data_IF_886626605387
#
_entry.id   IF_886626605387
#
_cell.length_a   1.000
_cell.length_b   1.000
_cell.length_c   1.000
_cell.angle_alpha   90.00
_cell.angle_beta   90.00
_cell.angle_gamma   90.00
#
_symmetry.space_group_name_H-M   'P 1'
#
loop_
_entity.id
_entity.type
_entity.pdbx_description
1 polymer ?
#
# COMPACT_ATOMS: atom_id res chain seq x y z
N UNK A 1 29.06 -45.65 -4.68
CA UNK A 1 27.79 -45.19 -4.56
C UNK A 1 27.62 -43.64 -3.99
N UNK A 2 27.47 -43.36 -5.53
CA UNK A 2 26.88 -41.99 -5.98
C UNK A 2 26.30 -40.59 -5.50
N UNK A 3 26.93 -39.84 -4.81
CA UNK A 3 26.49 -38.85 -4.16
C UNK A 3 26.00 -37.75 -5.57
N UNK A 4 24.14 -37.66 -5.58
CA UNK A 4 23.90 -36.85 -6.38
C UNK A 4 23.78 -35.66 -5.46
N UNK A 5 24.39 -34.43 -6.27
CA UNK A 5 24.22 -32.94 -5.60
C UNK A 5 22.95 -32.18 -6.25
N UNK A 6 22.06 -32.45 -5.85
CA UNK A 6 20.98 -32.00 -6.56
C UNK A 6 20.91 -29.58 -6.22
N UNK A 7 21.58 -29.29 -7.60
CA UNK A 7 21.81 -27.95 -7.57
C UNK A 7 20.63 -27.54 -7.99
N UNK A 8 19.46 -27.05 -6.44
CA UNK A 8 18.75 -26.37 -7.43
C UNK A 8 18.85 -24.82 -7.61
N UNK A 9 18.22 -24.62 -8.74
CA UNK A 9 18.34 -23.63 -9.80
C UNK A 9 17.16 -22.46 -9.29
N UNK A 10 17.64 -21.65 -8.29
CA UNK A 10 16.20 -20.32 -8.28
C UNK A 10 16.36 -19.50 -9.35
N UNK A 11 15.04 -20.15 -10.10
CA UNK A 11 14.37 -18.88 -11.29
C UNK A 11 14.01 -18.24 -10.67
N UNK A 12 14.53 -16.74 -10.83
CA UNK A 12 13.80 -15.66 -10.70
C UNK A 12 12.62 -15.81 -11.42
N UNK A 13 11.42 -15.76 -11.05
CA UNK A 13 10.60 -15.13 -11.93
C UNK A 13 10.38 -13.64 -11.72
N UNK A 14 10.49 -13.26 -13.30
CA UNK A 14 10.63 -11.77 -13.56
C UNK A 14 9.04 -12.04 -14.39
N UNK A 15 8.34 -11.87 -13.41
CA UNK A 15 6.82 -11.29 -14.09
C UNK A 15 6.71 -10.05 -14.76
N UNK A 16 7.35 -10.51 -16.06
CA UNK A 16 6.83 -9.72 -17.36
C UNK A 16 5.36 -9.50 -17.56
N UNK A 17 5.08 -8.14 -17.25
CA UNK A 17 3.38 -7.44 -17.10
C UNK A 17 3.43 -7.12 -18.55
N UNK A 18 2.75 -7.74 -19.41
CA UNK A 18 2.13 -7.48 -21.06
C UNK A 18 2.18 -6.06 -20.61
N UNK A 19 2.42 -4.84 -21.18
CA UNK A 19 1.59 -3.43 -21.33
C UNK A 19 1.28 -3.47 -22.37
N UNK A 20 0.39 -3.55 -22.22
CA UNK A 20 -0.76 -2.76 -23.59
C UNK A 20 -0.27 -1.12 -23.22
N UNK A 21 -0.35 -0.53 -24.72
CA UNK A 21 0.55 0.76 -24.57
C UNK A 21 -0.54 2.13 -24.28
N UNK A 22 0.15 2.40 -22.41
CA UNK A 22 -0.95 2.94 -22.16
C UNK A 22 -1.07 4.84 -22.06
N UNK A 23 -2.38 5.25 -22.63
CA UNK A 23 -2.52 6.58 -23.34
C UNK A 23 -0.95 7.69 -22.43
N UNK A 24 -0.46 8.40 -22.88
CA UNK A 24 0.41 8.90 -22.21
C UNK A 24 -0.41 10.64 -21.59
N UNK A 25 -0.30 10.98 -20.86
CA UNK A 25 -1.07 12.40 -20.43
C UNK A 25 -0.20 12.82 -19.23
N UNK A 26 -0.76 14.14 -19.13
CA UNK A 26 0.02 15.04 -17.52
C UNK A 26 -1.35 14.64 -16.70
N UNK A 27 -0.94 15.66 -15.98
CA UNK A 27 -1.91 15.30 -14.54
C UNK A 27 -3.43 15.23 -15.01
N UNK A 28 -4.22 14.52 -13.92
CA UNK A 28 -5.59 14.59 -13.51
C UNK A 28 -5.84 15.29 -12.69
N UNK A 29 -6.64 16.42 -12.61
CA UNK A 29 -6.89 16.80 -11.31
C UNK A 29 -8.73 17.09 -10.88
N UNK A 30 -9.01 16.29 -10.12
CA UNK A 30 -10.33 16.62 -9.68
C UNK A 30 -10.18 17.09 -8.31
N UNK A 31 -10.64 18.36 -8.45
CA UNK A 31 -10.72 19.79 -7.05
C UNK A 31 -12.27 19.68 -6.62
N UNK A 32 -12.98 19.13 -7.42
CA UNK A 32 -14.54 19.28 -7.34
C UNK A 32 -15.24 18.33 -7.89
N UNK A 33 -16.74 17.74 -7.67
CA UNK A 33 -17.33 17.20 -8.58
C UNK A 33 -17.94 17.38 -10.13
N UNK A 34 -17.36 18.84 -9.83
CA UNK A 34 -17.43 19.26 -11.67
C UNK A 34 -16.56 18.83 -12.44
N UNK A 35 -15.57 18.36 -11.50
CA UNK A 35 -14.06 17.96 -12.73
C UNK A 35 -14.33 16.43 -13.23
N UNK A 36 -14.98 15.99 -12.69
CA UNK A 36 -15.44 14.55 -12.78
C UNK A 36 -15.82 14.70 -14.94
N UNK A 37 -14.79 15.18 -15.77
CA UNK A 37 -15.22 14.89 -17.24
C UNK A 37 -13.93 13.84 -17.84
N UNK A 38 -14.28 13.92 -19.27
CA UNK A 38 -13.26 12.85 -20.15
C UNK A 38 -12.17 13.60 -20.20
N UNK A 39 -12.33 14.80 -20.32
CA UNK A 39 -11.28 15.83 -20.61
C UNK A 39 -10.54 15.41 -19.06
N UNK A 40 -10.40 15.18 -18.20
CA UNK A 40 -10.25 14.87 -17.04
C UNK A 40 -9.69 13.84 -16.39
N UNK A 41 -9.79 12.77 -17.36
CA UNK A 41 -9.78 11.23 -17.74
C UNK A 41 -10.72 10.02 -17.11
N UNK A 42 -11.86 10.85 -16.66
CA UNK A 42 -13.35 10.42 -16.63
C UNK A 42 -13.35 9.17 -17.93
N UNK A 43 -12.93 8.11 -17.92
CA UNK A 43 -13.68 6.87 -19.02
C UNK A 43 -14.82 6.23 -19.14
N UNK A 44 -15.66 6.66 -18.03
CA UNK A 44 -16.84 5.89 -17.74
C UNK A 44 -17.33 6.16 -16.00
N UNK A 45 -18.62 6.29 -16.37
CA UNK A 45 -19.26 6.10 -14.76
C UNK A 45 -20.38 7.15 -14.61
N UNK A 46 -21.44 7.48 -13.54
CA UNK A 46 -22.07 8.51 -13.07
C UNK A 46 -21.62 8.76 -11.43
N UNK A 47 -20.56 8.31 -10.92
CA UNK A 47 -20.51 8.46 -9.76
C UNK A 47 -21.90 8.13 -8.55
N UNK A 48 -22.04 7.28 -8.83
CA UNK A 48 -23.00 6.22 -7.43
C UNK A 48 -22.39 5.37 -7.58
N UNK A 49 -22.81 4.67 -6.42
CA UNK A 49 -22.36 3.89 -5.55
C UNK A 49 -22.06 2.48 -6.46
N UNK A 50 -23.11 2.33 -7.44
CA UNK A 50 -23.17 0.77 -8.70
C UNK A 50 -22.19 1.19 -9.67
N UNK A 51 -21.62 2.61 -9.95
CA UNK A 51 -21.66 2.95 -10.86
C UNK A 51 -20.61 4.43 -10.94
N UNK A 52 -19.49 3.55 -10.43
CA UNK A 52 -18.98 4.80 -9.94
C UNK A 52 -17.83 5.46 -10.70
N UNK A 53 -17.32 6.78 -11.31
CA UNK A 53 -16.60 7.29 -12.17
C UNK A 53 -15.33 6.46 -12.04
N UNK A 54 -14.86 6.08 -12.94
CA UNK A 54 -13.66 5.75 -13.72
C UNK A 54 -12.33 6.52 -14.14
N UNK A 55 -11.04 6.09 -13.49
CA UNK A 55 -10.02 6.72 -14.52
C UNK A 55 -9.05 5.30 -14.33
N UNK A 56 -8.97 5.23 -15.31
CA UNK A 56 -8.00 4.18 -16.22
C UNK A 56 -7.45 3.58 -17.34
N UNK A 57 -6.07 3.07 -17.13
CA UNK A 57 -5.26 2.36 -18.22
C UNK A 57 -4.50 3.54 -19.00
N UNK A 58 -4.24 5.24 -18.04
CA UNK A 58 -3.21 6.46 -18.00
C UNK A 58 -1.97 5.83 -17.66
N UNK A 59 -0.92 6.60 -18.16
CA UNK A 59 0.42 6.78 -18.11
C UNK A 59 0.37 8.15 -17.84
N UNK A 60 0.72 8.28 -16.86
CA UNK A 60 0.70 10.04 -16.29
C UNK A 60 2.37 10.04 -15.79
N UNK A 61 2.97 10.46 -17.05
CA UNK A 61 4.05 11.24 -16.75
C UNK A 61 4.04 12.72 -16.61
N UNK A 62 4.64 13.35 -14.86
CA UNK A 62 3.70 14.09 -14.64
C UNK A 62 4.89 15.47 -14.35
N UNK A 63 5.93 15.03 -15.27
CA UNK A 63 6.95 16.38 -15.49
C UNK A 63 7.40 17.57 -14.30
N UNK A 64 7.32 16.76 -13.39
CA UNK A 64 7.54 17.76 -11.90
C UNK A 64 6.47 18.41 -11.36
N UNK A 65 5.50 18.04 -12.33
CA UNK A 65 3.97 18.78 -11.19
C UNK A 65 3.44 18.23 -9.93
N UNK A 66 2.97 18.83 -8.81
CA UNK A 66 2.55 18.56 -8.20
C UNK A 66 2.18 16.71 -8.05
N UNK A 67 1.21 16.70 -8.44
CA UNK A 67 0.24 15.06 -8.32
C UNK A 67 0.20 14.86 -9.54
N UNK A 68 0.43 13.20 -9.62
CA UNK A 68 -0.27 13.01 -10.69
C UNK A 68 -1.72 12.67 -10.59
N UNK A 69 -2.44 12.26 -9.68
CA UNK A 69 -3.45 11.77 -9.80
C UNK A 69 -4.28 12.58 -8.40
N UNK A 70 -5.23 14.07 -8.82
CA UNK A 70 -5.64 14.54 -7.54
C UNK A 70 -7.17 14.11 -7.28
N UNK A 71 -7.56 13.38 -6.01
CA UNK A 71 -9.22 13.54 -6.18
C UNK A 71 -9.44 14.38 -4.75
N UNK A 72 -10.15 15.17 -5.06
CA UNK A 72 -10.60 16.39 -3.84
C UNK A 72 -11.72 16.54 -3.43
N UNK A 73 -12.35 16.72 -2.21
CA UNK A 73 -13.51 16.92 -1.99
C UNK A 73 -14.88 16.63 -2.34
N UNK A 74 -14.96 14.95 -2.60
CA UNK A 74 -16.02 14.75 -3.14
C UNK A 74 -16.48 13.19 -2.47
N UNK A 75 -17.70 12.92 -2.65
CA UNK A 75 -18.25 11.92 -1.79
C UNK A 75 -18.83 10.91 -2.35
N UNK A 76 -18.67 11.44 -4.07
CA UNK A 76 -19.13 10.18 -4.97
C UNK A 76 -18.34 9.54 -5.30
N UNK A 77 -18.63 8.07 -5.12
CA UNK A 77 -17.51 7.06 -5.70
C UNK A 77 -16.69 6.87 -6.68
N UNK A 78 -15.22 6.75 -6.88
CA UNK A 78 -14.48 6.87 -7.84
C UNK A 78 -13.51 5.52 -7.75
N UNK A 79 -12.87 4.95 -9.01
CA UNK A 79 -12.16 4.25 -9.28
C UNK A 79 -11.39 4.70 -10.00
N UNK A 80 -9.89 4.56 -9.20
CA UNK A 80 -9.00 4.95 -10.29
C UNK A 80 -7.83 2.96 -10.60
N UNK A 81 -7.80 2.97 -11.72
CA UNK A 81 -7.35 1.49 -12.06
C UNK A 81 -6.16 1.56 -13.29
N UNK A 82 -5.59 0.15 -12.95
CA UNK A 82 -4.64 -0.07 -13.63
C UNK A 82 -3.39 1.46 -14.49
N UNK A 83 -3.20 2.36 -13.79
CA UNK A 83 -2.61 3.34 -13.76
C UNK A 83 -1.03 3.17 -13.88
N UNK A 84 -0.62 4.34 -14.25
CA UNK A 84 1.07 4.37 -13.88
C UNK A 84 1.48 5.89 -13.69
N UNK A 85 2.22 6.09 -12.35
CA UNK A 85 2.51 7.43 -12.47
C UNK A 85 4.08 7.50 -11.61
N UNK A 86 4.59 8.41 -12.73
CA UNK A 86 6.20 8.40 -12.53
C UNK A 86 6.70 9.90 -11.78
N UNK A 87 6.76 10.54 -10.89
CA UNK A 87 7.80 11.52 -11.20
C UNK A 87 7.09 12.49 -10.35
N UNK A 88 6.01 12.80 -10.14
CA UNK A 88 5.15 13.61 -8.86
C UNK A 88 5.89 13.91 -8.20
N UNK A 89 6.06 15.54 -7.82
CA UNK A 89 6.28 16.28 -6.71
C UNK A 89 6.24 16.30 -5.65
N UNK A 90 5.18 16.20 -4.86
CA UNK A 90 4.20 16.36 -4.05
C UNK A 90 3.53 14.53 -3.16
N UNK A 91 2.79 14.23 -4.32
CA UNK A 91 2.06 12.54 -4.61
C UNK A 91 1.86 12.41 -5.84
N UNK A 92 2.12 10.90 -5.75
CA UNK A 92 1.53 9.94 -6.63
C UNK A 92 -0.13 10.39 -7.30
N UNK A 93 -0.48 9.54 -6.04
CA UNK A 93 -2.01 9.78 -6.14
C UNK A 93 -2.40 10.33 -4.65
N UNK A 94 -3.28 11.55 -4.69
CA UNK A 94 -3.41 12.20 -3.78
C UNK A 94 -5.36 11.98 -3.40
N UNK A 95 -5.55 11.17 -1.93
CA UNK A 95 -7.16 11.26 -2.11
C UNK A 95 -6.92 12.16 -0.59
N UNK A 96 -7.99 13.32 -0.90
CA UNK A 96 -8.13 14.87 0.32
C UNK A 96 -9.57 14.99 0.12
N UNK A 97 -9.80 14.73 1.55
CA UNK A 97 -11.33 15.74 2.00
C UNK A 97 -12.25 14.36 1.31
N UNK A 98 -11.84 13.44 1.01
CA UNK A 98 -13.04 12.53 -0.18
C UNK A 98 -13.22 11.28 0.56
N UNK A 99 -14.41 10.71 -0.02
CA UNK A 99 -14.90 9.67 0.74
C UNK A 99 -15.62 8.42 -0.67
N UNK A 100 -15.04 7.10 -0.42
CA UNK A 100 -15.10 6.27 -1.39
C UNK A 100 -14.86 6.08 -2.94
N UNK A 101 -13.31 5.89 -2.57
CA UNK A 101 -12.25 5.92 -3.42
C UNK A 101 -11.65 4.49 -3.27
N UNK A 102 -11.64 3.90 -4.67
CA UNK A 102 -10.89 2.60 -4.75
C UNK A 102 -9.56 2.96 -5.78
N UNK A 103 -8.28 2.41 -5.48
CA UNK A 103 -7.07 2.77 -6.18
C UNK A 103 -6.77 1.21 -6.07
N UNK A 104 -6.89 0.20 -7.25
CA UNK A 104 -6.21 -0.90 -7.68
C UNK A 104 -5.58 -1.12 -8.56
N UNK A 105 -4.57 -2.15 -8.77
CA UNK A 105 -3.67 -2.90 -9.95
C UNK A 105 -2.97 -1.04 -10.34
N UNK A 106 -2.45 -0.27 -9.61
CA UNK A 106 -1.62 1.00 -9.99
C UNK A 106 -0.07 0.79 -9.68
N UNK A 107 0.56 1.40 -10.06
CA UNK A 107 2.53 1.38 -10.40
C UNK A 107 3.05 2.89 -10.28
N UNK A 108 3.28 3.62 -8.96
CA UNK A 108 3.78 4.71 -9.03
C UNK A 108 5.12 4.72 -8.38
N UNK A 109 5.98 5.50 -9.13
CA UNK A 109 7.27 5.22 -8.93
C UNK A 109 8.02 6.71 -8.62
N UNK A 110 8.87 6.83 -7.95
CA UNK A 110 9.77 8.35 -7.88
C UNK A 110 8.72 9.56 -7.75
N UNK A 111 7.84 9.02 -6.08
CA UNK A 111 7.15 10.85 -6.45
C UNK A 111 7.39 10.84 -5.31
N UNK A 112 7.56 12.29 -4.28
CA UNK A 112 7.43 12.53 -3.48
C UNK A 112 6.59 11.85 -1.95
N UNK A 113 5.36 11.55 -2.61
CA UNK A 113 4.53 10.18 -1.20
C UNK A 113 4.01 9.72 -2.66
N UNK A 114 4.10 7.91 -2.61
CA UNK A 114 3.15 7.09 -3.36
C UNK A 114 1.79 7.44 -3.86
N UNK A 115 1.15 7.32 -2.29
CA UNK A 115 0.18 7.66 -2.54
C UNK A 115 -0.40 7.82 -1.03
N UNK A 116 -1.14 9.31 -0.97
CA UNK A 116 -1.55 10.09 0.14
C UNK A 116 -2.56 10.03 0.35
N UNK A 117 -3.48 9.49 1.58
CA UNK A 117 -4.71 9.59 1.90
C UNK A 117 -4.60 10.37 3.39
N UNK A 118 -5.75 12.00 2.99
CA UNK A 118 -5.75 12.95 3.95
C UNK A 118 -7.12 13.08 3.85
N UNK A 119 -7.60 13.32 5.34
CA UNK A 119 -8.85 13.63 5.77
C UNK A 119 -10.06 13.29 5.10
N UNK A 120 -10.10 11.70 4.71
CA UNK A 120 -10.39 10.84 3.73
C UNK A 120 -10.85 10.05 4.40
N UNK A 121 -12.20 9.31 4.49
CA UNK A 121 -13.44 7.99 4.59
C UNK A 121 -13.49 6.81 3.52
N UNK A 122 -13.50 5.47 4.08
CA UNK A 122 -13.70 4.40 3.04
C UNK A 122 -13.11 4.54 1.56
N UNK A 123 -11.74 4.60 2.06
CA UNK A 123 -10.98 4.23 0.80
C UNK A 123 -9.93 3.03 0.85
N UNK A 124 -10.08 2.40 -0.31
CA UNK A 124 -9.37 1.02 -0.81
C UNK A 124 -7.67 1.45 -1.67
N UNK A 125 -7.38 0.85 -0.87
CA UNK A 125 -5.97 0.39 -2.23
C UNK A 125 -5.68 -0.64 -1.92
N UNK A 126 -5.65 -1.92 -3.26
CA UNK A 126 -5.33 -2.88 -3.94
C UNK A 126 -4.41 -2.93 -5.00
N UNK A 127 -3.41 -4.13 -4.75
CA UNK A 127 -2.45 -4.41 -5.76
C UNK A 127 -1.68 -2.98 -6.33
N UNK A 128 -1.39 -2.10 -5.51
CA UNK A 128 -0.74 -1.25 -6.01
C UNK A 128 0.89 -1.65 -5.95
N UNK A 129 1.90 -1.06 -6.44
CA UNK A 129 3.58 -1.17 -6.31
C UNK A 129 3.52 0.07 -6.63
N UNK A 130 4.36 0.71 -5.28
CA UNK A 130 4.94 1.33 -5.23
C UNK A 130 6.82 1.71 -4.59
N UNK A 131 7.36 2.26 -5.71
CA UNK A 131 8.67 2.32 -5.44
C UNK A 131 9.35 3.61 -5.40
N UNK A 132 10.57 3.29 -4.70
CA UNK A 132 11.62 5.04 -4.81
C UNK A 132 10.59 6.07 -4.58
N UNK A 133 9.43 6.65 -3.38
CA UNK A 133 9.22 7.30 -3.10
C UNK A 133 9.60 7.55 -1.55
N UNK A 134 10.22 8.63 -1.10
CA UNK A 134 10.65 8.78 0.42
C UNK A 134 8.95 8.32 1.33
N UNK A 135 8.10 8.61 0.75
CA UNK A 135 6.96 8.06 1.51
C UNK A 135 6.41 6.77 0.66
N UNK A 136 6.33 6.40 1.18
CA UNK A 136 5.22 5.02 0.55
C UNK A 136 3.80 5.47 0.13
N UNK A 137 3.40 4.80 1.38
CA UNK A 137 1.84 5.13 1.51
C UNK A 137 1.81 6.26 2.66
N UNK A 138 1.04 7.58 2.87
CA UNK A 138 0.77 7.65 3.94
C UNK A 138 -0.40 8.09 4.43
N UNK A 139 -1.04 7.78 5.02
CA UNK A 139 -2.69 7.56 5.57
C UNK A 139 -2.69 8.59 6.64
N UNK A 140 -3.19 9.96 6.99
CA UNK A 140 -3.53 11.27 8.02
C UNK A 140 -4.52 11.47 8.41
N UNK A 141 -5.00 11.39 9.08
CA UNK A 141 -7.00 11.99 9.91
C UNK A 141 -7.52 11.62 9.03
N UNK A 142 -7.40 10.21 8.77
CA UNK A 142 -8.54 9.61 7.89
C UNK A 142 -9.30 8.12 8.62
N UNK A 143 -10.21 7.36 8.28
CA UNK A 143 -10.68 6.47 8.64
C UNK A 143 -11.19 5.60 7.74
N UNK A 144 -11.21 4.14 8.37
CA UNK A 144 -12.00 2.97 7.02
C UNK A 144 -11.09 3.18 5.63
N UNK A 145 -9.37 3.23 6.16
CA UNK A 145 -8.57 3.05 4.77
C UNK A 145 -8.04 1.60 4.64
N UNK A 146 -8.71 1.00 3.88
CA UNK A 146 -8.00 -0.82 3.47
C UNK A 146 -6.97 -0.69 2.52
N UNK A 147 -6.10 -0.65 2.70
CA UNK A 147 -4.13 -0.93 2.04
C UNK A 147 -4.37 -2.82 1.71
N UNK A 148 -4.42 -3.27 1.07
CA UNK A 148 -4.05 -4.74 0.52
C UNK A 148 -3.10 -4.61 -0.50
N UNK A 149 -2.15 -6.35 -0.25
CA UNK A 149 -1.73 -6.83 -1.81
C UNK A 149 -0.63 -5.28 -2.04
N UNK A 150 0.01 -4.49 -1.06
CA UNK A 150 0.96 -3.51 -1.75
C UNK A 150 2.13 -4.33 -1.62
N UNK A 151 2.74 -3.22 -2.99
CA UNK A 151 4.64 -3.65 -3.02
C UNK A 151 4.65 -2.03 -2.54
N UNK A 152 5.44 -2.45 -1.45
CA UNK A 152 6.45 -0.69 -0.82
C UNK A 152 7.80 -1.32 -1.08
N UNK A 153 8.62 -0.23 -1.49
CA UNK A 153 9.97 -0.76 -1.63
C UNK A 153 10.78 0.75 -1.90
N UNK A 154 11.77 0.42 -1.14
CA UNK A 154 12.84 1.87 -1.04
C UNK A 154 12.45 2.84 -0.70
N UNK A 155 11.82 2.96 0.25
CA UNK A 155 11.31 4.64 1.02
C UNK A 155 11.54 4.66 2.39
N UNK A 156 11.87 5.78 2.64
CA UNK A 156 12.11 6.10 3.76
C UNK A 156 10.85 5.31 4.77
N UNK A 157 9.74 6.26 4.70
CA UNK A 157 8.55 5.09 4.89
C UNK A 157 8.18 4.40 4.22
N UNK A 158 7.65 2.94 4.59
CA UNK A 158 7.07 2.52 3.30
C UNK A 158 5.33 2.74 3.85
N UNK A 159 4.81 2.65 4.84
CA UNK A 159 3.59 2.77 4.97
C UNK A 159 3.41 3.42 6.55
N UNK A 160 2.66 4.26 6.39
CA UNK A 160 2.53 5.55 7.53
C UNK A 160 1.26 5.94 7.86
N UNK A 161 0.65 5.60 9.29
CA UNK A 161 -0.62 5.44 9.62
C UNK A 161 -0.72 6.93 10.84
N UNK A 162 -1.02 8.09 10.76
CA UNK A 162 -1.35 9.43 11.32
C UNK A 162 -2.46 9.84 11.65
N UNK A 163 -3.04 9.94 13.11
CA UNK A 163 -4.07 10.51 13.82
C UNK A 163 -5.55 9.19 12.62
N UNK A 164 -4.82 8.47 12.23
CA UNK A 164 -6.08 6.89 11.51
C UNK A 164 -6.57 6.45 12.69
N UNK A 165 -7.70 6.32 12.04
CA UNK A 165 -8.78 4.73 12.71
C UNK A 165 -9.80 4.65 11.96
N UNK A 166 -9.50 3.07 12.69
CA UNK A 166 -10.00 1.83 11.84
C UNK A 166 -9.80 1.55 10.33
N UNK A 167 -8.35 0.97 10.21
CA UNK A 167 -7.49 0.80 9.11
C UNK A 167 -7.04 -0.22 9.06
N UNK A 168 -6.69 -0.63 7.99
CA UNK A 168 -5.89 -2.03 7.61
C UNK A 168 -4.76 -1.93 7.03
N UNK A 169 -3.50 -2.77 7.07
CA UNK A 169 -2.41 -3.08 6.07
C UNK A 169 -2.05 -4.91 6.29
N UNK A 170 -2.67 -5.06 5.10
CA UNK A 170 -2.99 -6.67 4.88
C UNK A 170 -2.22 -7.24 3.92
N UNK A 171 -1.52 -8.20 3.68
CA UNK A 171 -1.15 -9.17 2.22
C UNK A 171 -0.43 -8.58 1.76
N UNK A 172 0.75 -7.52 2.37
CA UNK A 172 1.56 -6.93 1.80
C UNK A 172 2.95 -7.00 1.77
N UNK A 173 3.79 -6.59 0.92
CA UNK A 173 4.94 -6.68 0.75
C UNK A 173 5.92 -5.48 1.08
N UNK A 174 6.68 -4.76 2.02
CA UNK A 174 7.79 -3.85 2.50
C UNK A 174 8.66 -4.02 2.72
N UNK A 175 9.45 -3.84 1.25
CA UNK A 175 11.16 -4.03 1.16
C UNK A 175 12.28 -3.00 1.27
N UNK A 176 12.73 -3.35 1.67
CA UNK A 176 14.05 -2.26 1.90
C UNK A 176 13.80 -0.72 2.05
N UNK A 177 12.54 -0.35 3.20
CA UNK A 177 11.89 0.61 3.50
C UNK A 177 13.20 0.78 5.23
N UNK A 178 13.52 2.32 5.52
CA UNK A 178 14.12 2.74 6.70
C UNK A 178 13.28 2.61 7.75
N UNK A 179 11.64 2.66 7.75
CA UNK A 179 11.26 1.94 8.61
C UNK A 179 9.95 1.47 7.79
N UNK A 180 9.20 0.45 7.69
CA UNK A 180 8.51 -0.26 7.38
C UNK A 180 6.84 0.11 7.45
N UNK A 181 6.34 -0.16 8.20
CA UNK A 181 5.43 0.54 8.89
C UNK A 181 5.76 1.72 10.04
N UNK A 182 5.16 2.40 9.89
CA UNK A 182 5.08 3.57 11.46
C UNK A 182 3.39 3.91 11.79
N UNK A 183 3.15 3.86 12.90
CA UNK A 183 2.04 4.52 13.40
C UNK A 183 2.20 5.31 14.55
N UNK A 184 1.05 6.38 14.84
CA UNK A 184 1.46 7.61 15.63
C UNK A 184 0.36 8.58 15.49
N UNK A 185 0.71 9.34 16.18
CA UNK A 185 -0.49 10.88 16.36
C UNK A 185 -2.06 10.33 17.07
N UNK A 186 -2.05 9.28 18.10
CA UNK A 186 -3.22 8.60 18.38
C UNK A 186 -4.22 7.70 17.27
N UNK A 187 -3.39 7.25 16.95
CA UNK A 187 -4.03 6.26 15.76
C UNK A 187 -4.22 4.87 16.87
N UNK A 188 -5.47 4.55 16.36
CA UNK A 188 -6.22 3.42 16.82
C UNK A 188 -6.89 2.55 16.44
N UNK A 189 -6.89 1.46 16.50
CA UNK A 189 -7.81 0.77 15.50
C UNK A 189 -7.05 -0.17 14.09
N UNK A 190 -6.33 0.19 14.15
CA UNK A 190 -5.25 -0.22 12.97
C UNK A 190 -5.05 -1.88 13.09
N UNK A 191 -5.10 -2.42 11.91
CA UNK A 191 -4.85 -4.00 11.89
C UNK A 191 -3.91 -3.99 10.94
N UNK A 192 -2.27 -4.89 11.05
CA UNK A 192 -1.24 -4.96 10.77
C UNK A 192 -1.06 -6.26 10.36
N UNK A 193 -1.85 -7.06 9.65
CA UNK A 193 -1.31 -9.04 9.37
C UNK A 193 -1.26 -9.59 8.02
N UNK A 194 -0.51 -10.50 7.98
CA UNK A 194 -0.36 -11.14 6.73
C UNK A 194 0.81 -10.14 6.01
N UNK A 195 1.56 -9.48 6.31
CA UNK A 195 2.31 -9.03 6.00
C UNK A 195 4.08 -9.50 5.77
N UNK A 196 5.14 -8.92 4.79
CA UNK A 196 6.05 -9.46 4.71
C UNK A 196 6.96 -8.17 5.42
N UNK A 197 7.54 -8.19 6.36
CA UNK A 197 8.67 -6.82 6.24
C UNK A 197 9.96 -7.82 5.92
N UNK A 198 10.49 -6.93 4.35
CA UNK A 198 12.12 -7.97 3.93
C UNK A 198 12.88 -6.20 4.00
N UNK A 199 13.94 -6.82 4.76
CA UNK A 199 15.03 -6.06 4.57
C UNK A 199 15.14 -4.30 4.88
N UNK A 200 13.82 -4.45 5.72
CA UNK A 200 13.67 -2.96 6.21
C UNK A 200 14.31 -2.86 7.68
N UNK A 201 15.14 -1.64 7.87
CA UNK A 201 15.99 -1.04 9.24
C UNK A 201 15.05 -1.00 10.00
N UNK A 202 13.77 -0.49 10.27
CA UNK A 202 13.28 -1.03 11.16
C UNK A 202 12.16 -1.40 10.48
N UNK A 203 11.38 -2.52 10.69
CA UNK A 203 10.26 -3.03 10.54
C UNK A 203 8.93 -2.70 10.81
N UNK A 204 9.22 -2.14 11.34
CA UNK A 204 7.47 -1.33 12.62
C UNK A 204 8.22 -0.59 13.54
N UNK A 205 7.52 0.54 13.84
CA UNK A 205 7.83 1.80 14.72
C UNK A 205 6.44 1.84 15.05
N UNK A 206 5.99 1.99 16.65
CA UNK A 206 4.42 2.79 17.11
C UNK A 206 4.43 3.25 18.31
N UNK A 207 3.54 4.22 18.46
CA UNK A 207 3.58 4.69 19.54
C UNK A 207 2.02 4.05 20.59
N UNK A 208 1.44 2.96 19.95
CA UNK A 208 0.29 2.31 20.40
C UNK A 208 -0.90 2.28 19.37
N UNK A 209 -1.55 1.81 19.64
CA UNK A 209 -2.84 1.29 18.57
C UNK A 209 -3.20 1.03 17.50
N UNK A 210 -2.28 -0.44 17.21
CA UNK A 210 -2.44 -1.32 16.15
C UNK A 210 -2.22 -2.58 16.62
N UNK A 211 -3.32 -3.68 16.46
CA UNK A 211 -2.84 -5.12 16.70
C UNK A 211 -1.71 -5.66 15.16
N UNK A 212 -0.99 -5.99 15.51
CA UNK A 212 0.03 -6.65 14.73
C UNK A 212 -0.13 -8.41 14.58
N UNK A 213 -1.73 -8.23 14.23
CA UNK A 213 -2.16 -9.29 13.45
C UNK A 213 -3.61 -9.57 13.75
N UNK A 214 -4.23 -11.00 13.48
CA UNK A 214 -5.53 -10.76 13.00
C UNK A 214 -6.34 -11.61 14.47
N UNK A 215 -5.70 -11.61 15.63
CA UNK A 215 -6.10 -12.64 16.35
C UNK A 215 -5.78 -14.22 15.63
N UNK A 216 -5.17 -14.66 14.42
CA UNK A 216 -5.49 -16.07 14.11
C UNK A 216 -3.81 -16.22 13.28
N UNK A 217 -3.69 -15.03 12.47
CA UNK A 217 -1.93 -14.71 12.06
C UNK A 217 -1.80 -13.62 12.05
N UNK A 218 -0.45 -13.31 12.36
CA UNK A 218 0.44 -12.51 12.05
C UNK A 218 1.32 -11.67 10.84
N UNK A 219 2.15 -11.06 10.93
CA UNK A 219 3.59 -10.88 9.98
C UNK A 219 4.53 -11.60 9.58
N UNK A 220 5.47 -11.87 8.51
CA UNK A 220 6.24 -12.21 8.16
C UNK A 220 7.71 -11.20 8.62
N UNK A 221 8.76 -11.31 9.58
CA UNK A 221 9.70 -10.50 10.05
C UNK A 221 10.91 -10.62 9.77
N UNK A 222 11.34 -10.04 8.54
CA UNK A 222 12.41 -11.29 8.17
C UNK A 222 13.72 -10.90 9.05
N UNK A 223 14.26 -12.15 9.68
CA UNK A 223 15.00 -12.56 10.63
C UNK A 223 15.19 -12.80 12.03
N UNK A 224 13.50 -12.72 11.96
CA UNK A 224 12.87 -13.44 13.51
C UNK A 224 12.90 -14.97 13.32
N UNK A 225 13.57 -15.62 14.05
CA UNK A 225 13.55 -16.88 14.12
C UNK A 225 13.12 -17.05 15.45
N UNK A 226 11.88 -18.56 15.89
CA UNK A 226 11.43 -18.71 16.12
C UNK A 226 11.06 -20.34 16.40
N UNK A 227 10.77 -21.55 17.20
CA UNK A 227 10.42 -22.56 16.51
C UNK A 227 8.75 -22.43 16.25
N UNK A 228 8.53 -23.30 15.34
CA UNK A 228 6.74 -23.80 14.62
C UNK A 228 7.16 -25.26 14.94
N UNK A 229 6.49 -25.58 16.38
CA UNK A 229 6.93 -27.04 17.01
C UNK A 229 5.32 -27.61 16.17
N UNK A 230 4.06 -27.08 15.91
CA UNK A 230 3.20 -27.88 15.11
C UNK A 230 2.99 -27.61 13.93
N UNK A 231 3.76 -27.45 13.49
CA UNK A 231 3.94 -26.71 11.88
C UNK A 231 2.98 -26.53 11.33
N UNK A 232 2.06 -25.28 12.12
CA UNK A 232 0.73 -24.80 11.17
C UNK A 232 1.61 -23.38 10.10
N UNK A 233 2.63 -23.26 10.33
CA UNK A 233 3.27 -22.16 9.55
C UNK A 233 3.40 -20.69 10.60
N UNK A 234 2.99 -20.75 11.85
CA UNK A 234 3.37 -19.61 12.69
C UNK A 234 4.30 -19.96 13.50
N UNK A 235 5.17 -18.78 14.11
CA UNK A 235 5.88 -18.73 15.08
C UNK A 235 5.56 -18.98 16.49
N UNK A 236 5.90 -20.21 17.42
CA UNK A 236 5.63 -20.48 18.88
C UNK A 236 5.84 -19.16 19.77
N UNK A 237 6.64 -17.63 19.34
CA UNK A 237 6.77 -17.14 20.11
C UNK A 237 6.43 -15.67 19.23
N UNK A 238 6.00 -14.25 20.13
CA UNK A 238 5.50 -13.33 19.66
C UNK A 238 6.66 -12.79 19.01
N UNK A 239 6.19 -11.72 18.05
CA UNK A 239 7.36 -10.42 17.65
C UNK A 239 7.22 -9.03 18.59
N UNK A 240 8.26 -8.46 19.48
CA UNK A 240 8.15 -7.41 19.89
C UNK A 240 7.82 -6.25 19.33
N UNK A 241 6.93 -5.82 18.80
CA UNK A 241 7.13 -4.70 17.98
C UNK A 241 7.30 -3.71 18.60
N UNK A 242 6.91 -3.11 20.15
CA UNK A 242 6.98 -2.20 20.86
C UNK A 242 6.40 -2.29 22.29
N UNK A 243 6.59 -1.84 23.69
CA UNK A 243 6.20 -1.65 24.83
C UNK A 243 4.97 -2.09 24.86
N UNK A 244 4.51 -2.99 24.98
CA UNK A 244 3.33 -3.49 24.98
C UNK A 244 2.17 -3.49 24.18
N UNK A 245 3.30 -3.93 22.95
CA UNK A 245 2.88 -4.12 21.31
C UNK A 245 3.52 -5.10 20.20
N UNK A 246 3.01 -6.44 20.63
CA UNK A 246 3.51 -7.53 19.85
C UNK A 246 2.28 -8.42 18.95
N UNK A 247 3.12 -8.56 18.15
CA UNK A 247 2.99 -10.04 17.16
C UNK A 247 2.63 -11.10 18.02
N UNK A 248 1.34 -11.47 18.06
CA UNK A 248 1.09 -13.12 19.18
C UNK A 248 1.37 -13.96 17.44
N UNK A 249 1.00 -14.10 16.72
CA UNK A 249 0.99 -14.84 15.12
C UNK A 249 1.91 -14.86 14.34
N UNK A 250 3.26 -14.31 14.39
CA UNK A 250 3.95 -14.36 13.40
C UNK A 250 4.57 -15.71 12.74
N UNK A 251 4.64 -14.77 11.46
CA UNK A 251 4.39 -16.05 9.78
C UNK A 251 5.90 -16.74 10.27
N UNK A 252 5.94 -17.88 10.40
CA UNK A 252 7.32 -19.01 9.28
C UNK A 252 8.08 -18.44 8.42
N UNK A 253 6.92 -18.20 6.81
CA UNK A 253 7.16 -18.07 5.98
C UNK A 253 6.88 -16.52 5.61
N UNK A 254 7.13 -15.50 4.26
CA UNK A 254 6.29 -14.71 4.05
C UNK A 254 5.42 -15.44 3.36
N UNK A 255 4.60 -14.18 3.07
CA UNK A 255 2.93 -14.82 2.23
C UNK A 255 3.26 -14.91 0.90
N UNK A 256 2.42 -15.78 0.07
CA UNK A 256 2.33 -15.63 -1.14
C UNK A 256 2.09 -14.21 -2.20
N UNK A 257 3.25 -13.97 -3.17
CA UNK A 257 2.98 -12.82 -3.41
C UNK A 257 2.43 -13.26 -4.66
#
# INVERSE_FOLDING_TARGET
>A
MRKVVLLGVLVALVAGTASGERVRRGPILIQSDRDFTAENGVVSGWGILGDPFVISAVKIDVGGDDYGILISGTIRPVVIRDVVVLGARVAGIKVQSARNVTIENVWVQGCGIGISVFLSTKVIVDQARIEECPDGVRVAFSSGVDLSRLWVSRSKVGVWFGGTMGSLLVGSVIEGCEIGVQVELRSEGIVVSQNAFLGCRIPARTEGGAAWDNGVRGNYWQGFIAPDKDRDGILDRPYVVGPGEEDRFPLASPPAL
#
